data_IF_341087717643
#
_entry.id   IF_341087717643
#
_cell.length_a   1.000
_cell.length_b   1.000
_cell.length_c   1.000
_cell.angle_alpha   90.00
_cell.angle_beta   90.00
_cell.angle_gamma   90.00
#
_symmetry.space_group_name_H-M   'P 1'
#
loop_
_entity.id
_entity.type
_entity.pdbx_description
1 polymer ?
#
# COMPACT_ATOMS: atom_id res chain seq x y z
N UNK A 1 32.66 8.04 -8.55
CA UNK A 1 30.91 8.56 -8.08
C UNK A 1 30.48 8.57 -9.14
N UNK A 2 29.31 7.64 -9.02
CA UNK A 2 28.39 8.18 -10.38
C UNK A 2 27.31 8.88 -9.97
N UNK A 3 26.85 10.29 -11.00
CA UNK A 3 26.13 11.33 -10.39
C UNK A 3 24.84 11.03 -10.89
N UNK A 4 23.57 11.20 -10.24
CA UNK A 4 22.30 10.91 -10.93
C UNK A 4 21.40 11.44 -10.70
N UNK A 5 20.71 12.11 -12.32
CA UNK A 5 20.13 12.91 -12.08
C UNK A 5 18.75 12.69 -12.23
N UNK A 6 17.59 13.45 -11.46
CA UNK A 6 16.52 12.75 -11.65
C UNK A 6 15.73 13.63 -12.61
N UNK A 7 15.05 13.36 -13.49
CA UNK A 7 14.03 14.05 -14.76
C UNK A 7 12.19 13.75 -14.25
N UNK A 8 11.58 14.49 -13.90
CA UNK A 8 10.31 14.23 -13.37
C UNK A 8 9.42 14.02 -15.00
N UNK A 9 8.99 13.41 -14.99
CA UNK A 9 7.69 13.16 -16.40
C UNK A 9 6.50 13.62 -15.26
N UNK A 10 6.34 14.95 -15.77
CA UNK A 10 5.03 15.51 -15.06
C UNK A 10 3.67 15.79 -15.82
N UNK A 11 2.71 15.76 -15.82
CA UNK A 11 1.37 16.47 -16.74
C UNK A 11 1.88 17.90 -16.63
N UNK A 12 1.41 17.90 -18.17
CA UNK A 12 1.56 19.44 -18.05
C UNK A 12 -0.05 20.32 -18.20
N UNK A 13 -0.91 19.20 -18.18
CA UNK A 13 -2.44 20.12 -18.45
C UNK A 13 -2.78 20.33 -17.04
N UNK A 14 -3.74 21.41 -16.71
CA UNK A 14 -4.37 22.07 -16.30
C UNK A 14 -5.59 20.90 -15.75
N UNK A 15 -4.99 20.58 -13.96
CA UNK A 15 -6.01 19.71 -13.20
C UNK A 15 -7.32 20.54 -12.83
N UNK A 16 -8.65 20.39 -13.07
CA UNK A 16 -9.82 21.15 -12.84
C UNK A 16 -10.96 20.14 -12.33
N UNK A 17 -11.89 20.82 -11.42
CA UNK A 17 -12.94 20.06 -10.72
C UNK A 17 -13.93 20.15 -11.89
N UNK A 18 -14.67 19.01 -12.53
CA UNK A 18 -15.36 18.39 -13.54
C UNK A 18 -16.40 18.38 -12.64
N UNK A 19 -17.48 18.85 -13.25
CA UNK A 19 -19.03 18.94 -13.24
C UNK A 19 -19.76 16.92 -12.25
N UNK A 20 -18.95 15.90 -13.13
CA UNK A 20 -19.68 14.89 -12.76
C UNK A 20 -18.80 14.41 -11.29
N UNK A 21 -17.50 15.24 -10.93
CA UNK A 21 -17.14 14.68 -9.35
C UNK A 21 -17.38 15.30 -8.72
N UNK A 22 -18.12 16.88 -8.67
CA UNK A 22 -18.57 18.09 -7.62
C UNK A 22 -20.07 17.77 -7.42
N UNK A 23 -21.03 17.08 -8.74
CA UNK A 23 -22.42 16.56 -8.59
C UNK A 23 -22.06 15.44 -7.25
N UNK A 24 -21.03 14.18 -7.65
CA UNK A 24 -21.18 12.93 -6.80
C UNK A 24 -20.57 13.51 -5.53
N UNK A 25 -19.55 14.80 -5.16
CA UNK A 25 -19.05 14.57 -3.94
C UNK A 25 -21.01 15.52 -3.08
N UNK A 26 -21.19 16.70 -4.02
CA UNK A 26 -22.83 17.44 -3.15
C UNK A 26 -23.29 16.15 -2.67
N UNK A 27 -23.64 15.48 -4.11
CA UNK A 27 -24.59 14.43 -3.59
C UNK A 27 -24.55 13.62 -2.51
N UNK A 28 -23.66 12.88 -2.36
CA UNK A 28 -23.33 12.22 -1.33
C UNK A 28 -23.06 13.37 0.41
N UNK A 29 -22.70 14.20 0.31
CA UNK A 29 -22.62 15.11 1.47
C UNK A 29 -21.42 14.93 1.60
N UNK A 30 -20.41 14.75 1.02
CA UNK A 30 -18.96 15.38 1.18
C UNK A 30 -18.35 16.33 1.69
N UNK A 31 -18.04 16.78 3.00
CA UNK A 31 -17.59 18.12 3.12
C UNK A 31 -15.80 18.30 3.62
N UNK A 32 -15.95 17.04 3.58
CA UNK A 32 -14.40 16.64 4.12
C UNK A 32 -13.20 15.52 3.11
N UNK A 33 -12.40 15.76 2.66
CA UNK A 33 -11.57 14.96 1.60
C UNK A 33 -10.34 14.91 2.07
N UNK A 34 -9.34 13.43 2.04
CA UNK A 34 -8.27 12.97 2.11
C UNK A 34 -7.77 13.04 0.88
N UNK A 35 -7.14 14.18 0.12
CA UNK A 35 -6.04 14.06 -0.96
C UNK A 35 -4.97 13.14 -1.09
N UNK A 36 -4.72 12.49 -2.53
CA UNK A 36 -3.79 11.74 -2.95
C UNK A 36 -3.61 11.58 -4.43
N UNK A 37 -2.30 11.24 -5.04
CA UNK A 37 -2.37 11.46 -6.24
C UNK A 37 -1.27 10.70 -7.32
N UNK A 38 -0.90 10.37 -7.59
CA UNK A 38 0.39 9.85 -8.49
C UNK A 38 1.25 11.03 -8.70
N UNK A 39 2.90 10.75 -8.88
CA UNK A 39 3.65 11.74 -9.16
C UNK A 39 3.42 12.56 -10.24
N UNK A 40 2.73 12.04 -11.33
CA UNK A 40 2.18 12.68 -12.83
C UNK A 40 1.32 14.05 -11.69
N UNK A 41 0.47 14.07 -10.84
CA UNK A 41 -0.95 14.66 -11.00
C UNK A 41 -0.48 15.59 -9.30
N UNK A 42 0.49 15.01 -9.18
CA UNK A 42 1.08 15.65 -7.55
C UNK A 42 0.62 17.18 -7.34
N UNK A 43 0.82 17.96 -9.06
CA UNK A 43 0.93 19.44 -9.09
C UNK A 43 -0.78 19.83 -9.45
N UNK A 44 -1.47 19.93 -8.23
CA UNK A 44 -3.16 20.33 -8.33
C UNK A 44 -3.62 21.48 -7.56
N UNK A 45 -3.01 21.99 -7.69
CA UNK A 45 -2.95 23.58 -6.69
C UNK A 45 -4.62 23.87 -7.04
N UNK A 46 -5.21 24.48 -8.24
CA UNK A 46 -5.78 25.21 -8.80
C UNK A 46 -6.96 23.83 -8.57
N UNK A 47 -6.98 22.58 -8.73
CA UNK A 47 -8.09 21.50 -8.62
C UNK A 47 -8.48 21.58 -6.80
N UNK A 48 -7.47 22.06 -6.11
CA UNK A 48 -7.37 22.07 -4.88
C UNK A 48 -8.55 23.41 -4.01
N UNK A 49 -8.27 24.65 -4.55
CA UNK A 49 -8.94 25.98 -4.72
C UNK A 49 -10.51 25.84 -5.21
N UNK A 50 -10.58 24.90 -6.36
CA UNK A 50 -12.34 24.64 -6.55
C UNK A 50 -12.53 23.64 -5.75
N UNK A 51 -12.13 22.88 -4.93
CA UNK A 51 -12.76 22.02 -4.11
C UNK A 51 -12.96 22.88 -2.75
N UNK A 52 -12.10 24.30 -2.53
CA UNK A 52 -12.80 24.69 -1.26
C UNK A 52 -13.56 25.70 -1.50
N UNK A 53 -13.83 25.83 -2.61
CA UNK A 53 -14.59 27.23 -3.00
C UNK A 53 -16.32 26.33 -3.13
N UNK A 54 -16.09 25.52 -3.50
CA UNK A 54 -17.36 24.38 -3.00
C UNK A 54 -17.94 23.78 -1.52
N UNK A 55 -16.82 24.47 -0.34
CA UNK A 55 -17.13 24.55 0.95
C UNK A 55 -16.97 22.97 1.34
N UNK A 56 -15.51 22.37 0.22
CA UNK A 56 -14.90 20.84 0.69
C UNK A 56 -13.67 21.25 1.47
N UNK A 57 -13.66 20.79 2.84
CA UNK A 57 -11.74 21.15 3.53
C UNK A 57 -11.29 20.07 2.73
N UNK A 58 -9.68 19.88 2.58
CA UNK A 58 -9.20 19.09 1.91
C UNK A 58 -7.84 18.93 3.02
N UNK A 59 -7.90 17.68 2.85
CA UNK A 59 -6.27 17.02 3.75
C UNK A 59 -5.68 16.95 3.18
N UNK A 60 -4.03 16.82 3.41
CA UNK A 60 -3.10 17.16 2.54
C UNK A 60 -2.05 16.56 3.60
N UNK A 61 -1.18 15.26 3.35
CA UNK A 61 -0.10 15.05 4.06
C UNK A 61 1.39 14.35 2.31
N UNK A 62 2.36 14.17 3.43
CA UNK A 62 3.28 13.77 2.38
C UNK A 62 3.50 12.39 2.76
N UNK A 63 3.73 11.42 1.84
CA UNK A 63 4.43 9.67 2.40
C UNK A 63 6.04 10.27 2.48
N UNK A 64 6.53 9.29 3.50
CA UNK A 64 7.93 9.12 3.93
C UNK A 64 9.11 9.35 2.83
N UNK A 65 8.35 8.48 1.73
CA UNK A 65 9.57 7.98 0.68
C UNK A 65 8.86 8.87 -0.39
N UNK A 66 8.51 9.96 -0.67
CA UNK A 66 7.80 10.77 -2.06
C UNK A 66 8.28 12.11 -2.01
N UNK A 67 8.80 12.99 -2.80
CA UNK A 67 9.37 14.29 -2.96
C UNK A 67 8.16 15.47 -2.83
N UNK A 68 6.93 15.08 -3.06
CA UNK A 68 5.67 15.86 -2.92
C UNK A 68 4.72 15.66 -1.66
N UNK A 69 4.00 16.66 -1.48
CA UNK A 69 2.88 16.36 -1.01
C UNK A 69 1.39 15.49 -2.20
N UNK A 70 0.63 15.09 -1.00
CA UNK A 70 -0.52 14.59 -1.70
C UNK A 70 -0.22 12.88 -2.68
N UNK A 71 1.21 12.90 -3.19
CA UNK A 71 2.03 11.69 -4.05
C UNK A 71 1.91 10.54 -2.78
N UNK A 72 1.43 9.54 -3.58
CA UNK A 72 1.89 8.22 -3.04
C UNK A 72 2.62 7.47 -4.14
N UNK A 73 3.40 5.89 -3.10
CA UNK A 73 3.60 4.77 -4.08
C UNK A 73 2.94 3.70 -3.49
N UNK A 74 2.89 3.01 -4.59
CA UNK A 74 1.87 1.65 -3.94
C UNK A 74 2.88 0.97 -2.87
N UNK A 75 3.91 1.13 -2.47
CA UNK A 75 5.08 0.70 -1.57
C UNK A 75 4.84 1.54 -0.37
N UNK A 76 3.84 2.80 -0.45
CA UNK A 76 4.37 3.69 0.70
C UNK A 76 2.59 4.67 0.68
N UNK A 77 1.67 3.94 0.96
CA UNK A 77 0.52 3.87 1.60
C UNK A 77 -0.75 3.57 2.63
N UNK A 78 0.47 3.19 3.23
CA UNK A 78 -0.24 2.50 4.72
C UNK A 78 -0.22 3.86 5.79
N UNK A 79 -0.81 3.54 6.56
CA UNK A 79 -1.48 4.41 7.62
C UNK A 79 -0.46 5.06 8.48
N UNK A 80 0.57 4.51 8.86
CA UNK A 80 2.37 4.92 9.15
C UNK A 80 3.19 5.49 8.28
N UNK A 81 3.04 5.27 6.52
CA UNK A 81 3.76 5.71 5.80
C UNK A 81 3.21 7.53 5.87
N UNK A 82 2.07 8.29 6.35
CA UNK A 82 1.76 9.33 5.94
C UNK A 82 2.43 10.53 7.57
N UNK A 83 2.92 11.41 7.73
CA UNK A 83 2.94 12.31 8.96
C UNK A 83 1.82 12.45 9.39
N UNK A 84 0.61 12.65 9.24
CA UNK A 84 -0.54 12.70 9.67
C UNK A 84 -1.77 11.79 8.81
N UNK A 85 -2.17 11.14 9.99
CA UNK A 85 -3.76 10.39 9.80
C UNK A 85 -5.03 11.47 9.24
N UNK A 86 -4.47 11.98 7.58
CA UNK A 86 -5.97 12.13 7.20
C UNK A 86 -6.39 11.44 6.68
N UNK A 87 -6.56 10.44 6.73
CA UNK A 87 -7.82 9.06 5.95
C UNK A 87 -8.81 8.91 7.10
N UNK A 88 -8.52 8.81 8.65
CA UNK A 88 -9.38 8.73 9.74
C UNK A 88 -10.12 10.30 9.53
N UNK A 89 -9.76 11.78 9.39
CA UNK A 89 -10.02 12.66 9.46
C UNK A 89 -11.16 13.56 8.49
N UNK A 90 -10.75 12.44 7.59
CA UNK A 90 -11.62 12.93 6.22
C UNK A 90 -13.01 12.42 6.15
N UNK A 91 -13.86 12.69 5.12
CA UNK A 91 -15.43 11.90 5.09
C UNK A 91 -15.07 10.87 3.91
N UNK A 92 -14.08 11.44 2.95
CA UNK A 92 -13.93 10.56 2.05
C UNK A 92 -12.43 10.49 1.33
N UNK A 93 -11.98 9.16 0.66
CA UNK A 93 -10.46 9.63 0.05
C UNK A 93 -10.35 10.05 -0.85
N UNK A 94 -9.70 10.74 -1.73
CA UNK A 94 -9.77 10.78 -3.67
C UNK A 94 -8.50 11.24 -3.93
N UNK A 95 -8.53 9.78 -4.99
CA UNK A 95 -7.18 9.71 -5.62
C UNK A 95 -7.24 10.45 -7.04
N UNK A 96 -6.43 11.17 -7.40
CA UNK A 96 -6.19 11.76 -8.56
C UNK A 96 -5.23 10.75 -9.56
N UNK A 97 -5.26 10.14 -10.80
CA UNK A 97 -4.83 9.79 -11.11
C UNK A 97 -5.47 8.35 -12.42
N UNK A 98 -4.89 7.25 -12.83
CA UNK A 98 -5.12 6.88 -14.05
C UNK A 98 -4.55 5.24 -12.99
N UNK A 99 -5.36 3.82 -13.43
CA UNK A 99 -4.84 2.77 -12.96
C UNK A 99 -5.22 2.72 -11.74
N UNK A 100 -5.74 0.97 -11.12
CA UNK A 100 -5.82 0.70 -10.04
C UNK A 100 -4.96 0.35 -8.69
N UNK A 101 -3.67 1.08 -9.06
CA UNK A 101 -2.79 0.23 -8.40
C UNK A 101 -2.61 0.91 -7.13
N UNK A 102 -2.32 2.40 -7.26
CA UNK A 102 -2.11 3.30 -6.12
C UNK A 102 -3.35 3.18 -5.21
N UNK A 103 -4.77 3.24 -5.66
CA UNK A 103 -6.21 3.42 -4.84
C UNK A 103 -6.39 2.24 -4.56
N UNK A 104 -5.94 1.21 -4.92
CA UNK A 104 -6.20 -0.69 -4.47
C UNK A 104 -4.88 -0.31 -2.89
N UNK A 105 -3.60 0.23 -2.84
CA UNK A 105 -2.52 0.48 -1.65
C UNK A 105 -3.78 1.06 -0.66
N UNK A 106 -4.12 2.25 -0.99
CA UNK A 106 -4.93 2.94 -0.28
C UNK A 106 -6.15 2.23 0.68
N UNK A 107 -6.82 1.55 0.13
CA UNK A 107 -7.68 0.61 0.35
C UNK A 107 -6.86 -1.07 1.33
N UNK A 108 -5.84 -1.32 0.78
CA UNK A 108 -5.41 -2.41 1.82
C UNK A 108 -4.67 -2.03 2.68
N UNK A 109 -4.56 -0.28 2.86
CA UNK A 109 -3.85 0.34 3.99
C UNK A 109 -5.16 0.23 4.87
N UNK A 110 -5.96 0.02 4.73
CA UNK A 110 -7.24 0.74 5.87
C UNK A 110 -7.22 -0.87 6.60
N UNK A 111 -6.78 -1.95 5.94
CA UNK A 111 -7.67 -3.80 6.44
C UNK A 111 -7.08 -4.06 7.82
N UNK A 112 -6.40 -3.50 8.16
CA UNK A 112 -6.06 -3.15 9.71
C UNK A 112 -6.90 -2.09 10.37
N UNK A 113 -7.45 -2.56 11.62
CA UNK A 113 -8.31 -1.34 12.39
C UNK A 113 -9.90 -1.04 12.12
N UNK A 114 -9.65 -0.48 10.85
CA UNK A 114 -10.74 0.51 11.12
C UNK A 114 -11.80 -0.15 9.46
N UNK A 115 -12.82 0.22 9.67
CA UNK A 115 -14.18 0.07 9.08
C UNK A 115 -13.56 1.00 7.27
N UNK A 116 -13.44 0.14 5.78
CA UNK A 116 -13.08 0.86 4.91
C UNK A 116 -13.56 1.90 4.64
N UNK A 117 -12.98 2.84 3.81
CA UNK A 117 -13.40 4.00 3.41
C UNK A 117 -13.60 3.61 1.60
N UNK A 118 -14.33 3.73 0.81
CA UNK A 118 -13.83 3.27 -0.49
C UNK A 118 -13.18 4.80 -1.12
N UNK A 119 -12.31 4.45 -2.09
CA UNK A 119 -11.81 4.99 -2.40
C UNK A 119 -12.42 6.03 -3.83
N UNK A 120 -12.67 7.07 -3.91
CA UNK A 120 -12.55 7.90 -5.10
C UNK A 120 -12.10 8.25 -6.06
N UNK A 121 -11.85 7.67 -7.08
CA UNK A 121 -11.02 7.76 -8.29
C UNK A 121 -11.10 8.83 -9.28
N UNK A 122 -10.57 9.63 -9.38
CA UNK A 122 -10.56 10.47 -10.09
C UNK A 122 -9.27 10.46 -11.43
N UNK A 123 -10.01 10.08 -12.71
CA UNK A 123 -8.92 10.24 -13.91
C UNK A 123 -9.09 11.75 -14.25
N UNK A 124 -7.60 12.48 -14.35
CA UNK A 124 -7.83 13.84 -15.02
C UNK A 124 -7.35 13.83 -16.75
N UNK A 125 -7.62 12.80 -16.84
CA UNK A 125 -6.94 12.68 -18.70
C UNK A 125 -8.23 12.46 -19.25
N UNK A 126 -8.89 11.02 -18.81
CA UNK A 126 -9.97 10.83 -19.36
C UNK A 126 -11.23 11.44 -18.54
N UNK A 127 -11.13 12.47 -17.69
CA UNK A 127 -12.32 12.67 -16.84
C UNK A 127 -13.55 11.87 -16.50
N UNK A 128 -12.54 10.32 -16.11
CA UNK A 128 -13.71 9.09 -15.50
C UNK A 128 -13.63 9.05 -14.12
N UNK A 129 -14.43 9.13 -13.67
CA UNK A 129 -14.98 9.03 -12.15
C UNK A 129 -15.22 7.75 -11.73
N UNK A 130 -14.83 7.01 -10.67
CA UNK A 130 -14.91 5.75 -10.21
C UNK A 130 -14.60 5.51 -8.97
N UNK A 131 -15.55 4.50 -8.34
CA UNK A 131 -15.49 4.64 -6.53
C UNK A 131 -14.99 2.64 -6.30
N UNK A 132 -13.98 3.10 -6.07
CA UNK A 132 -13.43 1.36 -5.61
C UNK A 132 -13.91 1.11 -3.71
N UNK A 133 -14.31 0.52 -3.90
CA UNK A 133 -14.57 -0.03 -2.13
C UNK A 133 -13.73 -1.38 -1.69
N UNK A 134 -14.42 -2.02 -1.09
CA UNK A 134 -13.89 -3.37 -0.15
C UNK A 134 -13.97 -4.56 -1.58
N UNK A 135 -14.78 -4.50 -2.07
CA UNK A 135 -14.85 -5.59 -3.03
C UNK A 135 -13.92 -6.14 -3.88
N UNK A 136 -12.99 -4.93 -4.49
CA UNK A 136 -11.86 -5.39 -5.00
C UNK A 136 -10.62 -5.79 -4.66
N UNK A 137 -10.60 -6.00 -3.17
CA UNK A 137 -9.51 -6.36 -2.44
C UNK A 137 -10.05 -7.45 -1.73
N UNK A 138 -10.75 -8.27 -1.65
CA UNK A 138 -11.57 -9.06 -0.74
C UNK A 138 -10.48 -10.82 -1.09
N UNK A 139 -9.82 -10.63 -1.99
CA UNK A 139 -9.61 -11.92 -2.27
C UNK A 139 -7.59 -12.23 -1.21
N UNK A 140 -7.32 -10.46 -1.88
CA UNK A 140 -6.24 -10.25 -0.87
C UNK A 140 -6.42 -10.70 0.07
N UNK A 141 -7.37 -9.93 0.96
CA UNK A 141 -7.70 -10.25 2.25
C UNK A 141 -8.25 -11.44 3.06
N UNK A 142 -8.73 -12.23 1.99
CA UNK A 142 -8.74 -13.59 2.11
C UNK A 142 -7.32 -14.30 2.53
N UNK A 143 -6.38 -14.13 1.68
CA UNK A 143 -5.28 -14.83 0.90
C UNK A 143 -4.11 -14.34 1.94
N UNK A 144 -4.24 -12.83 2.79
CA UNK A 144 -3.62 -12.51 3.37
C UNK A 144 -3.84 -12.96 4.39
N UNK A 145 -4.75 -13.05 5.42
CA UNK A 145 -5.60 -13.94 6.57
C UNK A 145 -4.92 -15.16 6.72
N UNK A 146 -5.18 -16.06 5.67
CA UNK A 146 -4.71 -17.57 5.67
C UNK A 146 -3.12 -17.33 5.51
N UNK A 147 -2.25 -16.63 5.08
CA UNK A 147 -1.11 -16.88 5.16
C UNK A 147 -0.65 -16.72 6.41
N UNK A 148 -1.05 -15.10 7.41
CA UNK A 148 -1.25 -14.99 8.35
C UNK A 148 -1.28 -16.33 9.03
N UNK A 149 -2.31 -17.17 9.08
CA UNK A 149 -2.43 -18.31 10.36
C UNK A 149 -1.80 -19.40 9.58
N UNK A 150 -1.11 -19.57 8.77
CA UNK A 150 -0.01 -20.53 8.32
C UNK A 150 1.42 -20.23 8.55
N UNK A 151 1.33 -18.98 8.63
CA UNK A 151 2.83 -18.60 9.52
C UNK A 151 3.05 -18.59 10.74
N UNK A 152 2.23 -18.50 11.41
CA UNK A 152 1.59 -18.67 12.81
C UNK A 152 2.58 -20.17 13.03
N UNK A 153 2.18 -20.93 11.98
CA UNK A 153 2.31 -22.69 12.52
C UNK A 153 3.24 -23.04 11.62
N UNK A 154 3.73 -22.38 10.96
CA UNK A 154 5.21 -22.99 10.09
C UNK A 154 6.80 -22.71 11.56
N UNK A 155 7.24 -23.75 11.03
CA UNK A 155 8.37 -24.46 11.50
C UNK A 155 9.19 -24.01 11.15
N UNK A 156 9.44 -24.14 9.61
CA UNK A 156 10.79 -23.58 9.09
C UNK A 156 10.02 -22.22 8.13
N UNK A 157 11.06 -21.18 7.77
CA UNK A 157 10.66 -19.91 7.78
C UNK A 157 11.94 -19.81 6.58
N UNK A 158 10.91 -18.86 5.92
CA UNK A 158 12.38 -18.30 4.22
C UNK A 158 12.34 -16.61 4.38
N UNK A 159 12.96 -16.43 4.20
CA UNK A 159 13.31 -14.56 4.44
C UNK A 159 13.76 -14.07 3.08
N UNK A 160 13.30 -13.16 2.17
CA UNK A 160 13.55 -13.00 0.83
C UNK A 160 14.19 -11.35 0.95
N UNK A 161 15.22 -11.33 0.23
CA UNK A 161 15.95 -10.11 0.12
C UNK A 161 16.45 -10.36 -1.32
N UNK A 162 15.86 -9.21 -1.52
CA UNK A 162 16.47 -8.13 -2.51
C UNK A 162 18.12 -7.14 -2.74
N UNK A 163 18.87 -7.20 -3.46
CA UNK A 163 20.05 -6.74 -3.74
C UNK A 163 19.82 -4.78 -4.03
N UNK A 164 18.22 -4.71 -4.62
CA UNK A 164 17.84 -3.33 -5.50
C UNK A 164 17.97 -2.65 -4.52
N UNK A 165 18.49 -1.16 -4.60
CA UNK A 165 18.94 -0.34 -4.04
C UNK A 165 17.30 0.40 -3.38
N UNK A 166 17.19 1.07 -2.29
CA UNK A 166 16.02 1.57 -1.45
C UNK A 166 15.01 0.07 -1.37
N UNK A 167 15.52 -1.11 -1.55
CA UNK A 167 14.41 -2.05 -0.65
C UNK A 167 15.33 -3.42 -0.50
N UNK A 168 16.90 -2.79 -0.50
CA UNK A 168 17.82 -4.21 0.43
C UNK A 168 17.34 -3.90 2.06
N UNK A 169 16.90 -4.92 2.77
CA UNK A 169 17.01 -4.93 4.21
C UNK A 169 17.36 -6.19 5.03
N UNK A 170 18.75 -6.51 4.07
CA UNK A 170 19.36 -7.26 4.88
C UNK A 170 19.66 -7.82 6.21
N UNK A 171 20.05 -6.42 6.80
CA UNK A 171 20.52 -6.05 8.09
C UNK A 171 18.73 -6.90 9.00
N UNK A 172 17.32 -6.19 8.49
CA UNK A 172 16.29 -6.28 8.65
C UNK A 172 16.49 -7.95 9.09
N UNK A 173 16.55 -8.16 8.05
CA UNK A 173 16.28 -9.69 7.91
C UNK A 173 17.38 -10.91 8.45
N UNK A 174 18.86 -10.40 8.73
CA UNK A 174 19.61 -10.72 9.88
C UNK A 174 18.66 -11.16 11.35
N UNK A 175 17.92 -9.76 11.52
CA UNK A 175 17.44 -9.63 13.18
C UNK A 175 16.22 -10.11 13.09
N UNK A 176 15.34 -10.18 12.06
CA UNK A 176 14.29 -11.62 12.29
C UNK A 176 14.61 -12.80 11.76
N UNK A 177 15.93 -13.05 11.38
CA UNK A 177 16.15 -14.63 11.63
C UNK A 177 16.55 -14.86 13.23
N UNK A 178 16.99 -14.36 13.66
CA UNK A 178 18.07 -14.39 15.06
C UNK A 178 16.65 -14.50 16.16
N UNK A 179 15.53 -13.62 15.76
CA UNK A 179 14.38 -13.46 16.79
C UNK A 179 13.34 -14.18 16.24
N UNK A 180 13.07 -15.34 15.01
CA UNK A 180 12.13 -16.66 14.54
C UNK A 180 13.22 -17.75 15.13
N UNK A 181 14.72 -17.62 15.08
CA UNK A 181 15.46 -18.41 16.17
C UNK A 181 15.18 -18.80 17.18
N UNK A 182 14.62 -17.79 17.98
CA UNK A 182 14.61 -17.72 19.76
C UNK A 182 13.57 -17.94 19.81
N UNK A 183 12.81 -18.12 18.96
CA UNK A 183 11.04 -18.72 19.21
C UNK A 183 11.16 -20.16 18.58
N UNK A 184 11.97 -21.31 18.43
CA UNK A 184 12.20 -21.85 18.23
C UNK A 184 11.49 -22.49 16.59
N UNK A 185 11.78 -21.64 15.74
CA UNK A 185 11.46 -21.67 14.63
C UNK A 185 13.08 -21.67 13.46
N UNK A 186 12.69 -22.35 12.62
CA UNK A 186 14.24 -22.65 11.47
C UNK A 186 14.29 -21.70 11.02
N UNK A 187 15.65 -20.63 10.45
CA UNK A 187 14.78 -19.39 9.54
C UNK A 187 16.57 -19.17 8.64
N UNK A 188 15.98 -18.70 7.14
CA UNK A 188 17.18 -18.95 5.99
C UNK A 188 16.83 -18.19 5.29
N UNK A 189 18.20 -17.23 4.57
CA UNK A 189 17.95 -15.89 4.11
C UNK A 189 18.42 -16.67 2.39
N UNK A 190 17.69 -15.70 1.80
CA UNK A 190 17.56 -16.12 0.23
C UNK A 190 17.87 -14.89 0.09
N UNK A 191 18.67 -14.53 -0.75
CA UNK A 191 19.35 -13.24 -1.35
C UNK A 191 19.08 -13.42 -3.16
N UNK A 192 18.31 -12.58 -3.12
CA UNK A 192 18.45 -11.94 -5.19
C UNK A 192 18.53 -10.60 -5.43
N UNK A 193 18.61 -10.52 -6.33
CA UNK A 193 18.71 -9.10 -7.61
C UNK A 193 16.77 -9.05 -7.39
N UNK A 194 16.23 -10.03 -8.35
CA UNK A 194 15.20 -9.99 -8.57
C UNK A 194 14.42 -11.47 -8.28
N UNK A 195 13.41 -11.17 -7.44
CA UNK A 195 12.27 -12.05 -6.90
C UNK A 195 11.40 -13.00 -7.57
N UNK A 196 11.64 -13.97 -8.07
CA UNK A 196 11.26 -14.72 -8.79
C UNK A 196 10.41 -15.59 -7.70
N UNK A 197 8.74 -15.10 -7.74
CA UNK A 197 8.50 -15.65 -6.95
C UNK A 197 7.81 -17.68 -6.99
N UNK A 198 7.98 -17.60 -8.18
CA UNK A 198 7.83 -19.00 -8.49
C UNK A 198 9.04 -19.95 -8.38
N UNK A 199 10.22 -19.47 -7.82
CA UNK A 199 11.05 -20.48 -7.81
C UNK A 199 10.99 -20.85 -5.97
N UNK A 200 10.36 -20.51 -5.44
CA UNK A 200 9.75 -20.69 -3.62
C UNK A 200 9.13 -21.96 -3.80
N UNK A 201 8.96 -22.95 -4.69
CA UNK A 201 8.15 -24.38 -5.05
C UNK A 201 9.50 -25.12 -4.82
N UNK A 202 10.62 -24.20 -4.95
CA UNK A 202 11.87 -25.34 -5.30
C UNK A 202 12.50 -25.52 -4.10
N UNK A 203 11.76 -24.88 -2.94
CA UNK A 203 12.34 -25.28 -1.14
C UNK A 203 11.41 -25.78 -0.33
N UNK A 204 10.77 -26.78 -0.75
CA UNK A 204 9.26 -27.75 -0.04
C UNK A 204 9.62 -27.66 1.26
N UNK A 205 11.00 -27.46 1.93
CA UNK A 205 11.10 -27.37 3.07
C UNK A 205 11.07 -25.84 3.89
N UNK A 206 10.70 -25.23 3.12
CA UNK A 206 10.29 -24.03 3.87
C UNK A 206 8.45 -23.67 3.90
N UNK A 207 8.08 -23.64 4.84
CA UNK A 207 6.64 -23.55 5.61
C UNK A 207 5.72 -22.10 5.40
N UNK A 208 6.77 -21.29 5.35
CA UNK A 208 5.80 -19.89 4.99
C UNK A 208 7.58 -18.99 4.72
N UNK A 209 6.98 -17.91 4.11
CA UNK A 209 7.86 -17.06 3.49
C UNK A 209 7.63 -15.58 4.19
N UNK A 210 8.56 -14.33 4.60
CA UNK A 210 8.75 -13.33 4.50
C UNK A 210 9.40 -12.59 3.41
N UNK A 211 8.76 -11.64 2.73
CA UNK A 211 8.90 -10.80 1.89
C UNK A 211 9.71 -9.91 2.79
N UNK A 212 10.79 -9.34 2.58
CA UNK A 212 11.31 -8.06 2.96
C UNK A 212 12.03 -6.95 1.89
N UNK A 213 11.49 -7.10 0.59
CA UNK A 213 11.51 -6.40 -0.61
C UNK A 213 10.48 -5.81 -0.90
N UNK A 214 9.86 -5.12 -2.07
CA UNK A 214 8.57 -3.99 -2.18
C UNK A 214 7.40 -4.88 -1.47
N UNK A 215 6.73 -4.03 -0.33
CA UNK A 215 6.00 -4.28 0.54
C UNK A 215 4.53 -4.84 -0.44
N UNK A 216 4.61 -4.81 -2.30
CA UNK A 216 3.39 -5.00 -2.66
C UNK A 216 3.25 -6.32 -3.08
N UNK A 217 4.62 -7.27 -3.05
CA UNK A 217 4.72 -8.98 -3.43
C UNK A 217 3.91 -9.11 -2.40
N UNK A 218 3.68 -9.22 -0.99
CA UNK A 218 3.06 -9.55 0.55
C UNK A 218 1.43 -8.46 0.34
N UNK A 219 1.28 -7.84 -0.65
CA UNK A 219 -0.12 -7.79 -0.71
C UNK A 219 -1.13 -7.60 -1.89
N UNK A 220 -0.78 -7.06 -2.90
CA UNK A 220 -1.21 -7.15 -4.19
C UNK A 220 -0.99 -8.54 -5.04
N UNK A 221 0.42 -8.97 -5.01
CA UNK A 221 0.70 -10.27 -5.41
C UNK A 221 0.58 -11.77 -4.94
N UNK A 222 -0.18 -11.54 -3.55
CA UNK A 222 0.04 -12.64 -3.02
C UNK A 222 -1.07 -13.50 -3.57
N UNK A 223 -2.42 -12.70 -3.90
CA UNK A 223 -2.94 -13.74 -4.62
C UNK A 223 -2.77 -14.62 -5.70
N UNK A 224 -1.81 -14.46 -6.21
CA UNK A 224 -0.80 -15.50 -6.89
C UNK A 224 0.26 -15.85 -7.05
N UNK A 225 0.54 -16.19 -5.18
CA UNK A 225 1.70 -16.76 -4.92
C UNK A 225 1.00 -17.94 -4.14
N UNK A 226 1.55 -19.26 -3.87
CA UNK A 226 0.90 -20.76 -3.84
C UNK A 226 1.58 -20.14 -2.27
N UNK A 227 2.39 -20.33 -1.93
CA UNK A 227 3.09 -20.69 -0.96
C UNK A 227 2.89 -19.69 -0.28
N UNK A 228 2.65 -19.84 1.57
CA UNK A 228 2.45 -18.53 2.51
C UNK A 228 3.45 -17.74 2.05
N UNK A 229 3.30 -16.41 1.71
CA UNK A 229 3.74 -15.54 2.47
C UNK A 229 3.11 -14.00 2.75
N UNK A 230 4.18 -13.51 3.94
CA UNK A 230 3.46 -12.51 4.43
C UNK A 230 4.81 -11.10 4.55
N UNK A 231 4.74 -10.21 4.59
CA UNK A 231 5.52 -8.38 4.85
C UNK A 231 6.39 -8.77 5.85
N UNK A 232 7.75 -8.29 6.21
CA UNK A 232 8.37 -8.46 7.08
C UNK A 232 7.58 -7.58 8.57
N UNK A 233 6.68 -6.51 8.40
CA UNK A 233 5.69 -5.56 9.11
C UNK A 233 5.06 -6.63 9.79
N UNK A 234 4.45 -7.67 9.47
CA UNK A 234 3.60 -8.69 10.10
C UNK A 234 4.58 -9.55 11.05
N UNK A 235 5.50 -10.29 10.33
CA UNK A 235 6.49 -11.07 10.96
C UNK A 235 7.02 -10.90 12.47
N UNK A 236 7.15 -10.02 13.47
CA UNK A 236 7.58 -9.38 14.12
C UNK A 236 6.60 -9.98 15.36
N UNK A 237 5.41 -9.49 14.99
CA UNK A 237 4.00 -9.92 15.42
C UNK A 237 2.40 -10.77 14.70
N UNK A 238 2.85 -11.44 14.07
CA UNK A 238 2.21 -12.14 13.33
C UNK A 238 0.51 -12.21 13.89
N UNK A 239 0.67 -12.57 15.36
CA UNK A 239 -0.54 -13.20 16.45
C UNK A 239 -1.71 -11.51 16.06
N UNK A 240 -0.71 -10.39 16.53
CA UNK A 240 -1.89 -8.99 16.86
C UNK A 240 -1.92 -8.71 15.04
N UNK A 241 -1.11 -9.21 14.18
CA UNK A 241 -1.90 -8.40 12.86
C UNK A 241 -2.62 -9.22 12.49
N UNK A 242 -3.12 -10.63 12.93
CA UNK A 242 -4.81 -11.63 12.70
C UNK A 242 -5.39 -10.84 13.47
N UNK A 243 -5.39 -10.76 14.75
CA UNK A 243 -6.28 -10.13 15.27
C UNK A 243 -6.68 -8.52 14.63
N UNK A 244 -5.81 -7.85 14.33
CA UNK A 244 -6.13 -6.57 14.10
C UNK A 244 -7.09 -6.95 12.22
N UNK A 245 -7.04 -7.79 12.00
CA UNK A 245 -8.05 -8.41 10.81
C UNK A 245 -9.25 -8.81 11.47
N UNK A 246 -9.31 -9.68 12.39
CA UNK A 246 -10.30 -10.51 12.17
C UNK A 246 -11.45 -9.57 13.32
N UNK A 247 -10.76 -8.29 14.00
CA UNK A 247 -11.40 -7.53 14.56
C UNK A 247 -11.90 -6.51 14.45
N UNK A 248 -12.21 -5.98 13.41
CA UNK A 248 -12.09 -4.83 12.66
C UNK A 248 -13.86 -4.91 12.89
N UNK A 249 -13.96 -2.97 13.51
CA UNK A 249 -15.03 -2.57 14.07
C UNK A 249 -15.37 -2.00 13.11
#
# INVERSE_FOLDING_TARGET
MTEIVFIDAKWEGIISLEDKLKNYLQKNKISSIALFASVQFSDADNFIKELEKINIKVYITKAKRTSKPMQILGCDAYHNSFHEDIISKSDAILYLGDGYFHPKALLLAQIKGQKIKPVIMWNPISKTLEILDEKIILEQMKKYKRNLKMFINAKSIGILVTIKPGQNYLMTAKRLKEFLEKQGKKAYIFIDNNLDLRHLENYPFIDAWVNTACPRIGTDDIVNIKQPLINIKEAGNPVKALEELEFRK
#
